data_IF_441323588594
#
_entry.id   IF_441323588594
#
_cell.length_a   1.000
_cell.length_b   1.000
_cell.length_c   1.000
_cell.angle_alpha   90.00
_cell.angle_beta   90.00
_cell.angle_gamma   90.00
#
_symmetry.space_group_name_H-M   'P 1'
#
loop_
_entity.id
_entity.type
_entity.pdbx_description
1 polymer ?
#
# COMPACT_ATOMS: atom_id res chain seq x y z
N UNK A 1 13.56 -25.16 0.42
CA UNK A 1 13.93 -25.46 -0.12
C UNK A 1 15.16 -24.46 -0.74
N UNK A 2 15.57 -23.00 -0.24
CA UNK A 2 16.19 -21.95 -0.85
C UNK A 2 17.49 -22.34 -0.09
N UNK A 3 17.98 -22.86 1.06
CA UNK A 3 19.31 -23.12 1.42
C UNK A 3 20.36 -23.79 0.34
N UNK A 4 19.95 -24.67 -0.39
CA UNK A 4 20.49 -25.07 -0.89
C UNK A 4 21.33 -24.32 -2.11
N UNK A 5 20.71 -23.95 -3.19
CA UNK A 5 20.79 -22.80 -3.86
C UNK A 5 21.71 -21.75 -3.38
N UNK A 6 21.09 -21.14 -2.16
CA UNK A 6 22.44 -20.06 -1.82
C UNK A 6 23.70 -20.54 -1.68
N UNK A 7 23.63 -21.90 -1.06
CA UNK A 7 25.31 -22.31 -0.64
C UNK A 7 25.67 -22.50 -2.20
N UNK A 8 25.12 -23.10 -3.03
CA UNK A 8 25.74 -22.82 -4.24
C UNK A 8 26.16 -21.94 -5.28
N UNK A 9 25.25 -20.36 -5.30
CA UNK A 9 25.46 -19.80 -6.06
C UNK A 9 26.45 -18.84 -5.16
N UNK A 10 26.68 -18.85 -4.00
CA UNK A 10 27.72 -18.36 -2.81
C UNK A 10 29.09 -18.60 -3.24
N UNK A 11 29.03 -20.05 -3.43
CA UNK A 11 30.40 -20.46 -4.02
C UNK A 11 30.91 -19.92 -5.48
N UNK A 12 29.77 -19.92 -6.15
CA UNK A 12 30.50 -18.97 -7.63
C UNK A 12 31.51 -17.86 -7.45
N UNK A 13 31.55 -17.22 -6.17
CA UNK A 13 31.92 -15.54 -5.86
C UNK A 13 30.92 -14.59 -5.67
N UNK A 14 32.01 -13.64 -6.06
CA UNK A 14 30.88 -12.44 -5.90
C UNK A 14 29.94 -12.06 -7.06
N UNK A 15 28.67 -11.80 -7.13
CA UNK A 15 27.13 -11.64 -7.80
C UNK A 15 27.19 -10.28 -7.78
N UNK A 16 27.97 -9.57 -8.69
CA UNK A 16 28.32 -8.21 -8.79
C UNK A 16 26.86 -7.57 -9.39
N UNK A 17 25.99 -8.58 -10.29
CA UNK A 17 25.13 -8.28 -11.13
C UNK A 17 23.59 -8.17 -10.51
N UNK A 18 23.90 -9.10 -9.13
CA UNK A 18 22.73 -9.05 -8.41
C UNK A 18 22.07 -7.57 -7.97
N UNK A 19 21.23 -7.38 -8.05
CA UNK A 19 20.09 -6.09 -7.38
C UNK A 19 19.43 -6.30 -6.87
N UNK A 20 18.36 -7.10 -7.39
CA UNK A 20 16.57 -7.77 -6.43
C UNK A 20 17.28 -9.39 -6.11
N UNK A 21 16.79 -9.27 -4.31
CA UNK A 21 16.62 -10.88 -4.38
C UNK A 21 15.35 -10.72 -3.36
N UNK A 22 14.48 -11.66 -4.12
CA UNK A 22 13.09 -11.88 -3.33
C UNK A 22 13.36 -13.41 -2.91
N UNK A 23 13.62 -13.87 -1.73
CA UNK A 23 13.29 -15.10 -1.13
C UNK A 23 12.26 -15.94 -0.15
N UNK A 24 12.22 -16.90 -0.25
CA UNK A 24 11.64 -17.31 1.30
C UNK A 24 12.84 -18.22 1.70
N UNK A 25 12.54 -17.91 3.54
CA UNK A 25 13.73 -18.52 4.06
C UNK A 25 12.93 -19.01 4.94
N UNK A 26 13.57 -20.66 5.86
CA UNK A 26 12.81 -21.53 6.63
C UNK A 26 13.44 -20.48 8.17
N UNK A 27 12.71 -20.29 9.71
CA UNK A 27 13.08 -20.00 10.82
C UNK A 27 14.68 -20.64 10.76
N UNK A 28 15.68 -20.21 11.06
CA UNK A 28 17.01 -20.97 11.48
C UNK A 28 17.56 -21.28 10.37
N UNK A 29 17.13 -20.99 9.11
CA UNK A 29 18.13 -20.81 7.93
C UNK A 29 18.84 -19.64 7.61
N UNK A 30 19.05 -18.41 8.86
CA UNK A 30 19.30 -17.08 8.25
C UNK A 30 20.69 -17.15 7.66
N UNK A 31 21.41 -18.15 8.26
CA UNK A 31 23.05 -18.24 8.20
C UNK A 31 23.26 -18.69 6.52
N UNK A 32 22.17 -19.21 6.07
CA UNK A 32 22.96 -19.88 4.99
C UNK A 32 22.34 -18.06 3.79
N UNK A 33 21.48 -17.72 4.27
CA UNK A 33 20.80 -16.42 3.38
C UNK A 33 22.25 -15.60 3.49
N UNK A 34 22.52 -14.98 4.71
CA UNK A 34 24.29 -14.16 5.07
C UNK A 34 24.74 -14.94 4.18
N UNK A 35 25.71 -15.97 4.24
CA UNK A 35 26.96 -16.85 3.32
C UNK A 35 26.53 -16.04 2.11
N UNK A 36 25.01 -16.14 1.89
CA UNK A 36 24.94 -15.50 0.36
C UNK A 36 24.87 -14.09 -0.17
N UNK A 37 24.59 -13.08 0.90
CA UNK A 37 24.13 -11.74 1.45
C UNK A 37 25.51 -11.11 1.23
N UNK A 38 26.74 -12.05 1.71
CA UNK A 38 28.26 -11.32 1.85
C UNK A 38 28.25 -11.68 0.48
N UNK A 39 28.19 -12.50 -0.56
CA UNK A 39 28.61 -12.91 -1.81
C UNK A 39 27.66 -11.43 -2.96
N UNK A 40 26.62 -10.37 -2.29
CA UNK A 40 26.37 -10.09 -3.06
C UNK A 40 26.36 -8.20 -3.00
N UNK A 41 27.43 -7.83 -3.00
CA UNK A 41 28.02 -6.31 -3.03
C UNK A 41 26.69 -5.33 -3.65
N UNK A 42 26.02 -5.51 -4.25
CA UNK A 42 25.57 -4.12 -4.97
C UNK A 42 24.02 -4.64 -5.02
N UNK A 43 23.72 -5.69 -3.98
CA UNK A 43 22.51 -5.82 -3.51
C UNK A 43 21.26 -4.68 -3.43
N UNK A 44 20.58 -3.91 -4.02
CA UNK A 44 19.88 -2.55 -3.77
C UNK A 44 18.58 -2.97 -3.13
N UNK A 45 17.74 -4.11 -2.91
CA UNK A 45 16.45 -4.57 -2.69
C UNK A 45 16.12 -5.83 -2.38
N UNK A 46 15.77 -6.13 -1.24
CA UNK A 46 16.12 -7.49 -0.36
C UNK A 46 14.26 -7.54 0.22
N UNK A 47 14.24 -8.69 -0.58
CA UNK A 47 12.85 -9.17 0.34
C UNK A 47 13.11 -10.32 0.76
N UNK A 48 12.46 -10.36 2.23
CA UNK A 48 12.73 -11.70 2.81
C UNK A 48 11.15 -12.51 3.44
N UNK A 49 10.68 -13.58 2.47
CA UNK A 49 9.45 -13.99 2.99
C UNK A 49 9.62 -15.27 4.51
N UNK A 50 9.85 -14.97 5.48
CA UNK A 50 9.49 -15.99 6.72
C UNK A 50 8.72 -17.31 6.84
N UNK A 51 9.22 -18.50 6.37
CA UNK A 51 8.24 -19.39 6.59
C UNK A 51 8.02 -19.73 7.75
N UNK A 52 7.27 -20.06 8.73
CA UNK A 52 7.31 -20.92 9.87
C UNK A 52 7.09 -22.30 9.69
N UNK A 53 7.04 -23.71 10.09
CA UNK A 53 7.52 -25.03 9.67
C UNK A 53 5.86 -25.69 9.50
N UNK A 54 4.83 -25.16 9.90
CA UNK A 54 3.18 -25.41 9.79
C UNK A 54 2.69 -24.83 8.50
N UNK A 55 3.07 -26.53 7.68
CA UNK A 55 2.37 -26.01 6.07
C UNK A 55 0.90 -26.24 6.34
N UNK A 56 0.56 -26.92 7.36
CA UNK A 56 -0.86 -27.16 7.59
C UNK A 56 -1.83 -26.51 8.96
N UNK A 57 -1.20 -25.63 9.81
CA UNK A 57 -1.89 -25.05 10.52
C UNK A 57 -2.26 -23.73 9.79
N UNK A 58 -3.62 -22.83 10.21
CA UNK A 58 -3.58 -21.68 10.34
C UNK A 58 -1.95 -21.13 10.57
N UNK A 59 -1.84 -20.23 9.58
CA UNK A 59 -0.48 -19.35 9.77
C UNK A 59 -0.71 -18.30 10.88
N UNK A 60 -0.78 -18.81 12.62
CA UNK A 60 -0.34 -17.89 13.19
C UNK A 60 1.03 -17.23 12.73
N UNK A 61 0.47 -16.01 12.42
CA UNK A 61 2.08 -15.37 12.34
C UNK A 61 2.02 -14.96 14.12
N UNK A 62 2.57 -15.84 15.15
CA UNK A 62 3.20 -16.23 16.15
C UNK A 62 3.85 -14.97 16.72
N UNK A 63 3.59 -14.31 18.17
CA UNK A 63 4.33 -13.27 18.77
C UNK A 63 6.16 -13.82 18.50
N UNK A 64 6.43 -14.98 18.27
CA UNK A 64 7.91 -15.62 18.58
C UNK A 64 8.60 -14.82 17.69
N UNK A 65 9.56 -13.82 18.41
CA UNK A 65 10.80 -13.54 18.32
C UNK A 65 11.90 -14.29 17.91
N UNK A 66 12.09 -15.14 16.91
CA UNK A 66 12.66 -15.47 16.13
C UNK A 66 14.05 -14.76 15.43
N UNK A 67 14.51 -13.92 16.42
CA UNK A 67 15.31 -12.64 15.92
C UNK A 67 16.41 -12.88 14.90
N UNK A 68 16.19 -12.37 13.64
CA UNK A 68 17.61 -12.28 13.18
C UNK A 68 18.72 -12.09 13.95
N UNK A 69 20.03 -12.66 13.64
CA UNK A 69 20.91 -12.64 13.99
C UNK A 69 21.60 -11.41 13.72
N UNK A 70 22.18 -10.65 14.37
CA UNK A 70 23.09 -9.55 13.90
C UNK A 70 23.70 -9.76 12.66
N UNK A 71 23.79 -8.47 11.51
CA UNK A 71 24.62 -9.48 10.46
C UNK A 71 25.19 -7.55 10.37
N UNK A 72 26.55 -7.88 9.97
CA UNK A 72 27.83 -6.98 9.77
C UNK A 72 26.81 -5.86 8.48
N UNK A 73 27.31 -4.48 8.70
CA UNK A 73 26.59 -3.30 7.88
C UNK A 73 27.62 -3.47 6.66
N UNK A 74 28.98 -4.07 6.84
CA UNK A 74 29.41 -4.28 5.88
C UNK A 74 28.73 -5.36 4.60
N UNK A 75 28.03 -5.86 4.95
CA UNK A 75 27.19 -7.02 4.24
C UNK A 75 25.91 -6.32 3.71
N UNK A 76 25.78 -6.13 2.05
CA UNK A 76 25.06 -5.90 1.35
C UNK A 76 24.64 -3.97 1.77
N UNK A 77 25.86 -3.17 1.52
CA UNK A 77 26.00 -1.77 1.70
C UNK A 77 25.15 -1.11 1.12
N UNK A 78 24.74 -0.97 -0.20
CA UNK A 78 24.00 -0.86 -0.72
C UNK A 78 22.91 -0.74 -0.67
N UNK A 79 22.02 -1.69 -0.24
CA UNK A 79 20.43 -1.80 0.36
C UNK A 79 19.76 -0.53 0.56
N UNK A 80 18.80 -0.50 -0.43
CA UNK A 80 18.32 0.75 -0.35
C UNK A 80 16.52 0.66 -0.16
N UNK A 81 16.22 -0.66 -0.43
CA UNK A 81 14.70 -1.24 -0.21
C UNK A 81 14.78 -2.44 0.52
N UNK A 82 13.94 -2.53 1.86
CA UNK A 82 13.48 -3.82 2.57
C UNK A 82 12.15 -3.82 2.19
N UNK A 83 11.69 -5.52 2.19
CA UNK A 83 10.49 -6.05 2.69
C UNK A 83 10.66 -7.10 3.31
N UNK A 84 9.67 -7.54 4.48
CA UNK A 84 9.68 -8.47 5.04
C UNK A 84 8.82 -7.98 6.60
N UNK A 85 8.95 -9.61 7.21
CA UNK A 85 8.40 -9.33 9.08
C UNK A 85 9.72 -8.37 9.82
N UNK A 86 8.80 -8.03 10.75
CA UNK A 86 9.73 -7.49 11.89
C UNK A 86 11.69 -7.12 11.56
N UNK A 87 11.61 -8.53 12.26
CA UNK A 87 13.43 -9.22 12.65
C UNK A 87 14.11 -9.09 11.58
N UNK A 88 13.50 -9.47 10.25
CA UNK A 88 14.32 -8.83 8.81
C UNK A 88 14.31 -7.45 8.83
N UNK A 89 13.49 -6.67 8.53
CA UNK A 89 13.17 -5.30 8.94
C UNK A 89 14.54 -4.60 9.53
N UNK A 90 14.20 -4.80 11.10
CA UNK A 90 15.36 -3.92 12.37
C UNK A 90 17.05 -4.67 12.04
N UNK A 91 17.08 -5.85 11.13
CA UNK A 91 18.65 -6.10 11.31
C UNK A 91 18.81 -5.95 10.48
N UNK A 92 18.30 -5.91 8.91
CA UNK A 92 18.93 -5.04 7.94
C UNK A 92 19.10 -3.63 7.78
N UNK A 93 18.11 -2.98 8.42
CA UNK A 93 17.98 -1.33 8.68
C UNK A 93 19.46 -0.63 9.03
N UNK A 94 19.76 -1.23 9.89
CA UNK A 94 20.81 -0.38 10.64
C UNK A 94 21.82 -0.33 10.43
N UNK A 95 22.29 0.82 9.73
CA UNK A 95 23.40 1.48 9.30
C UNK A 95 23.79 1.27 7.84
N UNK A 96 22.67 1.24 7.13
CA UNK A 96 22.35 0.74 5.67
C UNK A 96 21.65 1.85 5.20
N UNK A 97 21.72 2.44 3.89
CA UNK A 97 20.87 3.63 3.52
C UNK A 97 19.76 3.23 2.57
N UNK A 98 18.82 2.89 3.69
CA UNK A 98 17.41 2.70 3.29
C UNK A 98 16.42 3.28 2.90
N UNK A 99 16.16 3.42 2.03
CA UNK A 99 15.11 4.66 1.32
C UNK A 99 13.55 4.09 1.10
N UNK A 100 13.28 3.32 1.23
CA UNK A 100 11.99 2.27 1.22
C UNK A 100 11.88 1.11 2.41
N UNK A 101 11.27 1.21 3.31
CA UNK A 101 10.60 0.12 3.87
C UNK A 101 9.32 -1.00 3.49
N UNK A 102 9.24 -2.05 3.89
CA UNK A 102 7.64 -2.37 3.53
C UNK A 102 7.78 -3.51 4.42
N UNK A 103 6.44 -3.16 5.31
CA UNK A 103 6.04 -3.63 6.95
C UNK A 103 4.60 -5.00 6.00
N UNK A 104 4.89 -6.15 6.33
CA UNK A 104 4.92 -7.02 6.03
C UNK A 104 4.10 -8.27 7.25
N UNK A 105 2.92 -8.76 7.17
CA UNK A 105 2.41 -9.51 8.30
C UNK A 105 1.51 -9.29 9.80
N UNK A 106 1.34 -9.74 10.77
CA UNK A 106 0.58 -9.26 11.65
C UNK A 106 1.62 -7.99 12.59
N UNK A 107 0.78 -7.10 13.04
CA UNK A 107 1.74 -6.40 13.73
C UNK A 107 0.66 -5.61 15.02
N UNK A 108 1.32 -5.77 16.41
CA UNK A 108 0.56 -5.09 16.97
C UNK A 108 1.24 -3.69 16.85
N UNK A 109 0.53 -2.57 17.81
CA UNK A 109 0.56 -1.56 17.79
C UNK A 109 2.14 -0.97 17.95
N UNK A 110 2.62 -1.67 19.58
CA UNK A 110 4.15 -1.43 20.14
C UNK A 110 5.13 -2.04 19.59
N UNK A 111 5.06 -3.43 18.55
CA UNK A 111 5.71 -3.79 17.72
C UNK A 111 6.17 -2.81 16.61
N UNK A 112 5.48 -2.17 15.95
CA UNK A 112 5.22 -1.29 14.61
C UNK A 112 5.70 0.30 15.79
N UNK A 113 5.34 0.35 16.84
CA UNK A 113 6.34 1.51 17.30
C UNK A 113 7.53 1.70 17.67
N UNK A 114 8.09 0.73 17.52
CA UNK A 114 9.33 0.21 18.16
C UNK A 114 10.14 -0.11 16.78
N UNK A 115 9.73 -0.63 15.72
CA UNK A 115 10.72 -0.20 14.11
C UNK A 115 10.14 1.23 14.13
N UNK A 116 8.97 2.02 13.75
CA UNK A 116 9.36 3.03 13.72
C UNK A 116 10.11 3.85 14.50
N UNK A 117 10.83 4.05 15.49
CA UNK A 117 11.31 4.65 16.19
C UNK A 117 13.15 4.28 15.98
N UNK A 118 13.35 3.29 15.07
CA UNK A 118 14.43 2.17 14.73
C UNK A 118 14.95 3.53 13.09
N UNK A 119 14.01 3.83 12.59
CA UNK A 119 13.75 4.49 11.51
C UNK A 119 15.14 4.86 11.05
N UNK A 120 15.16 6.31 12.19
CA UNK A 120 16.13 7.09 12.30
C UNK A 120 17.54 6.52 12.84
N UNK A 121 18.06 5.19 12.59
CA UNK A 121 19.15 4.39 12.60
C UNK A 121 19.33 4.23 11.12
N UNK A 122 18.69 4.31 10.54
CA UNK A 122 19.59 4.25 8.73
C UNK A 122 19.95 5.44 8.17
N UNK A 123 20.98 5.50 7.83
CA UNK A 123 22.24 6.38 6.81
C UNK A 123 21.44 7.49 5.90
N UNK A 124 19.82 6.90 5.45
CA UNK A 124 19.57 7.75 4.68
C UNK A 124 18.09 8.10 5.18
N UNK A 125 16.96 9.28 4.32
CA UNK A 125 16.01 9.72 4.33
C UNK A 125 15.16 8.62 3.62
N UNK A 126 13.84 8.14 4.73
CA UNK A 126 12.53 7.14 4.21
C UNK A 126 11.64 7.68 3.17
N UNK A 127 11.73 7.37 2.02
CA UNK A 127 10.71 8.28 1.30
C UNK A 127 9.83 7.63 0.84
N UNK A 128 9.48 5.90 1.27
CA UNK A 128 8.73 5.22 0.77
C UNK A 128 8.62 4.62 1.86
N UNK A 129 6.71 4.03 2.37
CA UNK A 129 6.56 3.28 3.40
C UNK A 129 5.88 2.42 2.81
N UNK A 130 5.74 1.37 3.05
CA UNK A 130 4.65 -0.20 2.38
C UNK A 130 3.47 -0.41 3.82
N UNK A 131 2.25 -0.58 4.13
CA UNK A 131 1.80 -0.70 5.59
C UNK A 131 0.85 -2.22 4.50
N UNK A 132 1.73 -3.07 4.78
CA UNK A 132 0.58 -4.58 4.41
C UNK A 132 0.30 -5.32 5.46
N UNK A 133 -0.47 -4.39 6.27
CA UNK A 133 -1.12 -5.64 7.21
C UNK A 133 -1.89 -4.37 8.27
N UNK A 134 -2.99 -4.77 8.48
CA UNK A 134 -4.26 -4.34 9.52
C UNK A 134 -3.65 -2.73 10.36
N UNK A 135 -4.45 -1.51 9.98
CA UNK A 135 -3.90 -0.53 10.72
C UNK A 135 -4.80 0.62 10.81
N UNK A 136 -4.59 0.75 12.04
CA UNK A 136 -6.12 1.80 12.48
C UNK A 136 -5.25 3.29 12.02
N UNK A 137 -6.51 4.66 12.84
CA UNK A 137 -5.71 6.02 12.72
C UNK A 137 -4.28 6.43 13.12
N UNK A 138 -4.48 5.55 14.43
CA UNK A 138 -3.05 5.43 16.08
C UNK A 138 -2.02 5.37 14.66
N UNK A 139 -1.97 4.62 13.99
CA UNK A 139 -0.78 4.24 13.11
C UNK A 139 -0.42 5.17 12.14
N UNK A 140 -1.10 5.65 11.56
CA UNK A 140 -1.36 6.73 10.67
C UNK A 140 -0.36 8.08 11.38
N UNK A 141 -1.41 8.65 11.98
CA UNK A 141 -0.61 9.80 13.08
C UNK A 141 0.63 9.53 13.75
N UNK A 142 1.35 8.30 14.12
CA UNK A 142 2.66 7.89 14.25
C UNK A 142 3.39 7.83 13.40
N UNK A 143 2.67 7.51 12.27
CA UNK A 143 3.79 8.10 10.85
C UNK A 143 4.18 8.93 10.60
N UNK A 144 2.94 9.62 10.52
CA UNK A 144 3.04 11.56 10.43
C UNK A 144 4.12 12.15 11.43
N UNK A 145 3.93 11.87 12.59
CA UNK A 145 5.25 12.51 13.74
C UNK A 145 6.14 11.81 13.49
N UNK A 146 6.79 10.72 12.76
CA UNK A 146 7.53 10.19 13.01
C UNK A 146 8.64 10.25 11.36
N UNK A 147 7.56 10.48 9.74
CA UNK A 147 8.46 10.17 8.71
C UNK A 147 8.45 11.48 8.04
N UNK A 148 8.57 12.99 8.55
CA UNK A 148 7.86 14.08 7.82
C UNK A 148 8.96 14.16 6.34
N UNK A 149 9.79 13.37 6.19
CA UNK A 149 9.96 13.08 4.64
C UNK A 149 9.28 12.41 3.64
N UNK A 150 8.03 11.88 3.95
CA UNK A 150 7.70 10.77 3.85
C UNK A 150 7.16 11.20 2.46
N UNK A 151 7.47 10.57 1.06
CA UNK A 151 6.87 11.47 -0.37
C UNK A 151 5.97 10.43 -0.80
N UNK A 152 6.12 8.76 -0.20
CA UNK A 152 5.26 7.93 -0.61
C UNK A 152 4.77 6.71 0.23
N UNK A 153 2.98 6.91 0.63
CA UNK A 153 2.58 6.01 1.23
C UNK A 153 1.88 4.92 0.85
N UNK A 154 2.12 3.62 0.88
CA UNK A 154 1.10 2.62 0.74
C UNK A 154 0.85 1.90 1.67
N UNK A 155 -1.08 1.56 1.28
CA UNK A 155 -1.35 0.98 2.41
C UNK A 155 -3.21 -0.03 1.71
N UNK A 156 -2.45 -1.07 2.75
CA UNK A 156 -3.24 -2.25 2.38
C UNK A 156 -4.35 -1.66 2.95
N UNK A 157 -5.76 -1.65 2.20
CA UNK A 157 -6.79 -1.70 2.89
C UNK A 157 -7.70 -2.76 2.78
N UNK A 158 -8.15 -3.02 4.34
CA UNK A 158 -9.33 -4.03 4.25
C UNK A 158 -10.28 -3.86 4.97
N UNK A 159 -11.57 -4.26 5.08
CA UNK A 159 -12.50 -4.22 5.45
C UNK A 159 -12.69 -3.33 6.92
N UNK A 160 -12.04 -4.62 7.74
CA UNK A 160 -12.00 -4.14 9.23
C UNK A 160 -11.35 -2.81 9.43
N UNK A 161 -9.77 -2.29 8.41
CA UNK A 161 -9.56 -0.55 8.67
C UNK A 161 -10.86 0.55 8.49
N UNK A 162 -11.93 0.44 7.54
CA UNK A 162 -12.56 1.35 7.50
C UNK A 162 -13.61 1.04 9.11
N UNK A 163 -14.34 -0.29 9.27
CA UNK A 163 -15.85 -0.40 10.54
C UNK A 163 -14.46 0.43 11.68
N UNK A 164 -13.57 0.04 12.09
CA UNK A 164 -12.80 0.94 12.90
C UNK A 164 -12.86 2.62 13.11
N UNK A 165 -13.40 3.13 12.72
CA UNK A 165 -13.11 4.47 12.01
C UNK A 165 -14.04 5.19 11.56
N UNK A 166 -15.27 4.35 11.07
CA UNK A 166 -16.75 4.98 10.75
C UNK A 166 -17.59 5.19 11.59
N UNK A 167 -17.41 6.08 12.75
CA UNK A 167 -17.93 6.63 13.37
C UNK A 167 -19.04 7.83 12.41
N UNK A 168 -20.11 8.12 13.08
CA UNK A 168 -20.98 9.00 11.80
C UNK A 168 -19.82 9.71 10.88
N UNK A 169 -19.78 9.86 9.94
CA UNK A 169 -18.87 10.15 8.77
C UNK A 169 -19.53 11.53 8.48
N UNK A 170 -19.01 12.62 9.29
CA UNK A 170 -19.90 13.91 8.87
C UNK A 170 -19.61 14.77 7.58
N UNK A 171 -20.37 15.60 7.15
CA UNK A 171 -20.02 16.19 6.02
C UNK A 171 -19.05 16.93 6.30
N UNK A 172 -18.15 17.22 4.67
CA UNK A 172 -17.24 17.95 4.44
C UNK A 172 -18.22 19.35 4.93
N UNK A 173 -16.91 20.17 5.20
CA UNK A 173 -17.67 21.63 5.21
C UNK A 173 -17.06 22.17 4.39
N UNK A 174 -18.30 22.73 3.51
CA UNK A 174 -18.72 23.41 2.41
C UNK A 174 -18.36 24.85 2.28
N UNK A 175 -17.51 25.04 3.05
CA UNK A 175 -16.97 26.34 2.99
C UNK A 175 -15.91 26.59 1.87
N UNK A 176 -15.25 25.64 2.00
CA UNK A 176 -14.13 25.44 1.67
C UNK A 176 -13.79 25.41 -0.51
N UNK A 177 -15.19 24.83 -0.56
CA UNK A 177 -14.95 24.14 -2.71
C UNK A 177 -15.21 25.33 -2.95
N UNK A 178 -14.11 25.75 -3.87
CA UNK A 178 -14.22 27.06 -5.03
C UNK A 178 -15.38 26.21 -5.90
N UNK A 179 -16.03 27.46 -6.39
CA UNK A 179 -17.16 28.08 -7.05
C UNK A 179 -16.78 27.31 -8.55
N UNK A 180 -16.70 26.35 -9.39
CA UNK A 180 -16.56 26.18 -10.33
C UNK A 180 -17.12 25.61 -11.21
N UNK A 181 -17.74 26.60 -12.39
CA UNK A 181 -18.37 26.60 -13.37
C UNK A 181 -18.62 25.51 -14.01
N UNK A 182 -19.64 24.67 -14.11
CA UNK A 182 -19.72 23.64 -14.96
C UNK A 182 -19.81 23.41 -16.31
N UNK A 183 -19.32 23.03 -16.30
CA UNK A 183 -18.41 22.83 -17.94
C UNK A 183 -18.98 21.43 -18.02
N UNK A 184 -20.17 21.64 -18.81
CA UNK A 184 -20.91 20.53 -19.91
C UNK A 184 -20.30 19.50 -20.33
N UNK A 185 -19.31 18.92 -20.48
CA UNK A 185 -18.30 17.87 -21.37
C UNK A 185 -18.95 17.08 -21.31
N UNK A 186 -20.04 15.94 -22.02
CA UNK A 186 -19.96 14.56 -22.41
C UNK A 186 -19.77 13.55 -21.23
N UNK A 187 -20.76 13.90 -19.71
CA UNK A 187 -20.79 12.71 -19.20
C UNK A 187 -21.67 11.44 -19.27
N UNK A 188 -21.17 10.58 -18.73
CA UNK A 188 -22.03 9.25 -18.82
C UNK A 188 -23.22 9.17 -18.13
N UNK A 189 -24.35 8.54 -18.21
CA UNK A 189 -25.59 8.91 -17.88
C UNK A 189 -25.96 8.59 -16.36
N UNK A 190 -24.81 8.26 -15.38
CA UNK A 190 -24.96 8.08 -14.34
C UNK A 190 -23.81 9.23 -13.67
N UNK A 191 -24.36 10.08 -12.64
CA UNK A 191 -23.67 10.62 -11.44
C UNK A 191 -22.58 10.12 -10.89
N UNK A 192 -22.65 8.58 -10.58
CA UNK A 192 -21.62 7.63 -9.82
C UNK A 192 -20.30 7.21 -10.10
N UNK A 193 -19.23 6.94 -9.94
CA UNK A 193 -18.25 6.43 -9.75
C UNK A 193 -18.60 5.06 -9.81
N UNK A 194 -18.33 4.37 -11.53
CA UNK A 194 -18.62 2.99 -11.65
C UNK A 194 -16.98 2.33 -11.73
N UNK A 195 -16.62 1.28 -11.08
CA UNK A 195 -17.74 0.00 -10.24
C UNK A 195 -17.86 0.70 -8.87
N UNK A 196 -19.15 0.64 -8.26
CA UNK A 196 -19.31 1.23 -7.25
C UNK A 196 -18.79 1.20 -6.07
N UNK A 197 -18.75 0.13 -5.47
CA UNK A 197 -17.90 -0.99 -4.97
C UNK A 197 -16.87 -0.95 -4.77
N UNK A 198 -15.92 -0.58 -5.72
CA UNK A 198 -14.74 -0.48 -5.51
C UNK A 198 -14.20 1.19 -5.03
N UNK A 199 -15.22 1.74 -5.35
CA UNK A 199 -15.24 3.35 -5.43
C UNK A 199 -15.71 3.61 -4.16
N UNK A 200 -16.64 3.09 -3.25
CA UNK A 200 -16.85 3.20 -1.89
C UNK A 200 -15.99 3.01 -1.06
N UNK A 201 -15.22 1.88 -1.22
CA UNK A 201 -14.12 1.46 -0.10
C UNK A 201 -13.17 2.40 0.28
N UNK A 202 -12.10 3.24 -1.12
CA UNK A 202 -11.29 3.54 -1.23
C UNK A 202 -11.93 5.25 -0.93
N UNK A 203 -12.77 5.58 -1.41
CA UNK A 203 -13.69 7.09 -0.99
C UNK A 203 -14.06 7.17 0.33
N UNK A 204 -14.31 6.23 0.60
CA UNK A 204 -14.43 6.31 2.56
C UNK A 204 -12.95 6.59 3.14
N UNK A 205 -11.92 5.90 2.49
CA UNK A 205 -11.14 6.11 3.32
C UNK A 205 -10.56 7.89 2.90
N UNK A 206 -10.38 8.12 1.62
CA UNK A 206 -9.95 9.38 1.52
C UNK A 206 -10.63 10.43 1.98
N UNK A 207 -11.72 10.12 2.43
CA UNK A 207 -13.14 10.76 3.06
C UNK A 207 -13.14 11.38 4.36
N UNK A 208 -12.30 10.47 5.47
CA UNK A 208 -11.26 10.07 6.56
C UNK A 208 -10.72 10.65 6.71
N UNK A 209 -9.70 10.85 5.72
CA UNK A 209 -8.55 11.86 5.35
C UNK A 209 -8.91 13.32 5.23
N UNK A 210 -9.95 13.50 4.00
CA UNK A 210 -10.21 14.57 3.74
C UNK A 210 -11.13 15.50 4.86
N UNK A 211 -11.80 15.19 6.02
CA UNK A 211 -12.25 15.77 7.51
C UNK A 211 -11.01 15.11 8.93
N UNK A 212 -9.83 15.21 8.24
CA UNK A 212 -9.13 15.07 9.48
C UNK A 212 -8.94 14.32 10.51
N UNK A 213 -10.09 12.84 10.09
CA UNK A 213 -9.88 12.17 11.38
C UNK A 213 -8.77 11.11 10.70
N UNK A 214 -8.01 10.70 10.15
CA UNK A 214 -6.71 10.22 9.47
C UNK A 214 -6.01 11.68 8.97
N UNK A 215 -4.74 11.11 9.61
CA UNK A 215 -3.96 12.30 9.52
C UNK A 215 -3.05 11.42 8.88
N UNK A 216 -1.99 12.21 7.34
CA UNK A 216 -0.99 11.76 6.76
C UNK A 216 0.25 12.85 6.83
N UNK A 217 1.37 11.99 6.49
CA UNK A 217 2.72 12.96 6.87
C UNK A 217 2.14 14.31 5.72
N UNK A 218 2.44 15.66 5.89
CA UNK A 218 2.08 16.76 5.45
C UNK A 218 3.26 16.95 4.14
N UNK A 219 4.33 16.64 3.71
CA UNK A 219 5.44 16.11 2.67
C UNK A 219 4.54 15.13 1.77
N UNK A 220 3.36 14.56 1.57
CA UNK A 220 3.29 13.28 1.18
C UNK A 220 2.72 13.88 -0.58
N UNK A 221 3.78 13.09 -1.58
CA UNK A 221 3.21 13.37 -2.92
C UNK A 221 2.66 12.06 -3.54
N UNK A 222 2.77 10.94 -2.84
CA UNK A 222 1.86 10.05 -3.77
C UNK A 222 1.26 8.90 -2.18
N UNK A 223 -0.31 8.83 -2.49
CA UNK A 223 -0.86 7.85 -1.66
C UNK A 223 -1.32 6.80 -2.67
N UNK A 224 -0.57 5.37 -2.18
CA UNK A 224 -1.21 4.03 -3.14
C UNK A 224 -2.26 3.48 -2.16
N UNK A 225 -3.38 3.23 -2.40
CA UNK A 225 -4.54 2.65 -1.77
C UNK A 225 -4.69 1.26 -2.45
N UNK A 226 -3.97 -0.26 -1.98
CA UNK A 226 -4.45 -1.72 -2.63
C UNK A 226 -5.58 -1.81 -1.14
N UNK A 227 -6.08 -2.74 -2.36
CA UNK A 227 -7.33 -3.16 -1.68
C UNK A 227 -6.97 -5.05 -1.93
N UNK A 228 -7.62 -5.05 -1.79
CA UNK A 228 -8.43 -6.87 -2.06
C UNK A 228 -9.66 -7.28 -1.76
N UNK A 229 -10.22 -7.21 -3.08
CA UNK A 229 -11.71 -7.30 -3.53
C UNK A 229 -12.36 -8.87 -3.78
N UNK A 230 -11.22 -9.76 -3.74
CA UNK A 230 -11.91 -11.11 -4.00
C UNK A 230 -12.30 -11.56 -2.59
N UNK A 231 -12.36 -10.91 -1.47
CA UNK A 231 -12.63 -10.87 -0.40
C UNK A 231 -14.09 -10.79 0.03
N UNK A 232 -14.57 -9.48 -0.86
CA UNK A 232 -15.98 -9.70 -1.80
C UNK A 232 -16.61 -11.08 -1.56
N UNK A 233 -17.27 -11.62 -0.99
CA UNK A 233 -17.90 -13.02 -1.55
C UNK A 233 -19.00 -12.60 -2.56
N UNK A 234 -19.04 -13.57 -3.56
CA UNK A 234 -19.83 -13.65 -4.88
C UNK A 234 -21.11 -13.65 -4.07
N UNK A 235 -21.53 -14.72 -3.34
CA UNK A 235 -22.50 -15.20 -2.65
C UNK A 235 -22.88 -14.48 -1.06
N UNK A 236 -22.17 -13.92 -0.52
CA UNK A 236 -22.60 -12.84 0.85
C UNK A 236 -22.00 -11.42 -0.43
N UNK A 237 -22.44 -11.19 -1.60
CA UNK A 237 -22.51 -10.13 -1.76
C UNK A 237 -23.07 -9.11 -0.37
N UNK A 238 -22.25 -8.66 0.01
CA UNK A 238 -23.10 -7.32 1.54
C UNK A 238 -23.96 -6.59 0.49
N UNK A 239 -24.48 -6.32 -0.83
CA UNK A 239 -25.36 -6.06 -1.61
C UNK A 239 -25.98 -7.16 -2.30
N UNK A 240 -26.95 -8.12 -1.90
CA UNK A 240 -27.31 -9.25 -2.60
C UNK A 240 -28.48 -8.34 -3.52
N UNK A 241 -28.50 -7.41 -3.24
CA UNK A 241 -30.14 -6.12 -3.40
C UNK A 241 -30.06 -5.31 -4.48
N UNK A 242 -28.99 -5.25 -5.12
CA UNK A 242 -29.33 -4.16 -6.48
C UNK A 242 -29.75 -4.75 -7.36
N UNK A 243 -30.78 -6.30 -6.96
CA UNK A 243 -31.59 -6.72 -7.83
C UNK A 243 -32.79 -6.68 -7.60
N UNK A 244 -33.23 -6.54 -6.16
CA UNK A 244 -34.82 -6.83 -5.60
C UNK A 244 -34.62 -5.05 -5.11
N UNK A 245 -35.36 -4.16 -5.51
CA UNK A 245 -35.57 -2.40 -5.48
C UNK A 245 -36.51 -2.22 -3.81
N UNK A 246 -36.42 -3.53 -2.95
CA UNK A 246 -37.55 -3.15 -2.03
C UNK A 246 -37.22 -3.31 -0.43
N UNK A 247 -35.64 -3.72 -0.21
CA UNK A 247 -35.37 -3.73 1.03
C UNK A 247 -34.28 -2.75 1.25
N UNK A 248 -35.04 -1.73 2.47
CA UNK A 248 -34.07 -0.50 3.20
C UNK A 248 -33.39 -0.98 4.08
N UNK A 249 -32.35 -1.84 3.73
CA UNK A 249 -31.27 -2.60 4.66
C UNK A 249 -30.21 -1.56 4.58
N UNK A 250 -29.79 -0.65 5.52
CA UNK A 250 -29.09 0.35 5.95
C UNK A 250 -27.33 -0.31 5.48
N UNK A 251 -26.88 -1.36 5.10
CA UNK A 251 -25.92 -2.08 5.23
C UNK A 251 -25.31 -1.59 3.61
N UNK A 252 -25.86 -0.95 2.48
CA UNK A 252 -25.45 -0.52 1.65
C UNK A 252 -24.19 0.61 1.64
N UNK A 253 -22.98 0.08 1.31
CA UNK A 253 -22.17 0.99 1.47
C UNK A 253 -22.21 2.45 0.86
N UNK A 254 -21.74 3.54 1.73
CA UNK A 254 -22.86 5.20 0.79
C UNK A 254 -21.67 4.82 -0.57
N UNK A 255 -22.66 5.51 -1.26
CA UNK A 255 -22.63 5.52 -2.82
C UNK A 255 -22.52 7.41 -2.98
N UNK A 256 -20.61 7.11 -3.37
CA UNK A 256 -20.02 8.45 -3.70
C UNK A 256 -20.79 9.01 -4.99
N UNK A 257 -20.94 10.11 -5.13
CA UNK A 257 -21.45 10.92 -5.95
C UNK A 257 -19.63 11.46 -6.99
N UNK A 258 -19.74 11.60 -8.31
CA UNK A 258 -18.81 12.14 -9.24
C UNK A 258 -18.53 13.92 -7.86
N UNK A 259 -19.42 14.12 -7.82
CA UNK A 259 -19.33 15.80 -7.00
C UNK A 259 -18.31 15.83 -5.66
N UNK A 260 -19.20 14.66 -4.94
CA UNK A 260 -18.54 13.94 -3.41
C UNK A 260 -17.39 13.97 -3.92
N UNK A 261 -16.91 12.94 -4.84
CA UNK A 261 -15.53 12.39 -4.57
C UNK A 261 -14.59 13.70 -4.86
N UNK A 262 -15.27 15.04 -5.81
CA UNK A 262 -14.55 15.95 -6.45
C UNK A 262 -14.47 17.16 -4.76
N UNK A 263 -15.44 17.26 -4.14
CA UNK A 263 -15.01 17.89 -2.72
C UNK A 263 -14.32 17.08 -1.76
N UNK A 264 -13.98 15.72 -2.02
CA UNK A 264 -13.13 15.05 -1.37
C UNK A 264 -11.69 15.37 -1.62
N UNK A 265 -11.38 15.35 -3.11
CA UNK A 265 -9.99 15.36 -3.51
C UNK A 265 -9.76 17.12 -3.46
N UNK A 266 -10.49 18.07 -3.25
CA UNK A 266 -10.17 19.77 -3.14
C UNK A 266 -9.99 19.59 -1.30
N UNK A 267 -10.45 19.40 -1.00
CA UNK A 267 -10.43 18.62 0.80
C UNK A 267 -9.26 18.56 0.95
N UNK A 268 -8.26 17.30 0.12
CA UNK A 268 -7.03 16.27 0.40
C UNK A 268 -6.36 18.12 -0.37
N UNK A 269 -6.72 18.40 -1.25
CA UNK A 269 -5.59 19.41 -1.80
C UNK A 269 -5.20 20.54 -0.91
N UNK A 270 -6.65 21.00 -0.12
CA UNK A 270 -5.78 21.66 0.95
C UNK A 270 -5.08 21.20 1.81
N UNK A 271 -5.63 20.33 2.06
CA UNK A 271 -4.72 19.66 3.58
C UNK A 271 -3.17 18.76 3.05
N UNK A 272 -3.25 18.66 1.80
CA UNK A 272 -1.79 18.16 1.52
C UNK A 272 -1.33 18.49 0.50
N UNK A 273 -1.02 20.00 0.05
CA UNK A 273 -0.76 20.55 -0.83
C UNK A 273 0.83 20.00 -1.33
N UNK A 274 1.47 19.17 -1.10
CA UNK A 274 2.44 18.32 -1.62
C UNK A 274 1.55 16.53 -2.89
N UNK A 275 0.08 16.39 -2.22
CA UNK A 275 0.19 15.25 -2.74
C UNK A 275 -0.24 15.49 -4.26
N UNK A 276 0.36 14.74 -5.21
CA UNK A 276 -0.17 14.81 -6.78
C UNK A 276 -0.91 13.73 -7.07
N UNK A 277 -0.64 12.54 -6.76
CA UNK A 277 -1.25 11.45 -6.82
C UNK A 277 -1.74 10.38 -6.15
N UNK A 278 -2.95 9.92 -6.25
CA UNK A 278 -4.03 9.08 -5.45
C UNK A 278 -3.94 7.28 -6.42
N UNK A 279 -3.37 6.46 -6.10
CA UNK A 279 -3.31 5.32 -6.75
C UNK A 279 -4.00 4.64 -6.13
N UNK A 280 -5.28 4.36 -6.58
CA UNK A 280 -6.02 2.78 -6.00
C UNK A 280 -5.92 1.88 -7.19
N UNK A 281 -5.04 0.82 -6.50
CA UNK A 281 -4.71 -0.23 -6.92
C UNK A 281 -5.35 -1.68 -6.24
N UNK A 282 -6.26 -2.84 -7.28
CA UNK A 282 -6.98 -3.67 -6.80
C UNK A 282 -5.99 -5.00 -6.79
N UNK A 283 -5.53 -5.69 -5.52
CA UNK A 283 -4.28 -6.28 -5.48
C UNK A 283 -4.96 -8.20 -6.45
N UNK A 284 -4.35 -8.31 -7.22
CA UNK A 284 -4.50 -9.84 -7.95
C UNK A 284 -4.21 -10.82 -6.83
N UNK A 285 -5.10 -11.76 -6.62
CA UNK A 285 -4.74 -13.29 -5.90
C UNK A 285 -4.09 -13.87 -7.07
N UNK A 286 -3.22 -14.33 -7.36
CA UNK A 286 -2.64 -15.54 -8.19
C UNK A 286 -3.74 -16.59 -7.71
N UNK A 287 -4.98 -16.64 -8.47
CA UNK A 287 -6.22 -18.08 -8.65
C UNK A 287 -5.34 -18.28 -9.05
N UNK A 288 -5.43 -19.84 -8.59
CA UNK A 288 -4.46 -21.12 -9.20
C UNK A 288 -5.32 -21.92 -10.31
N UNK A 289 -6.13 -21.20 -11.05
CA UNK A 289 -7.12 -21.27 -11.80
C UNK A 289 -6.82 -20.59 -13.46
N UNK A 290 -5.83 -20.15 -13.30
CA UNK A 290 -5.38 -20.10 -14.74
C UNK A 290 -6.75 -18.69 -15.18
N UNK A 291 -7.13 -17.93 -14.15
CA UNK A 291 -8.32 -17.01 -14.90
C UNK A 291 -7.44 -15.13 -14.72
N UNK A 292 -6.92 -15.34 -15.48
CA UNK A 292 -6.36 -13.26 -15.14
C UNK A 292 -7.63 -12.59 -15.08
N UNK A 293 -8.12 -11.98 -13.74
CA UNK A 293 -9.26 -10.99 -13.58
C UNK A 293 -8.48 -9.79 -14.39
N UNK A 294 -8.81 -9.26 -14.91
CA UNK A 294 -8.23 -7.62 -16.02
C UNK A 294 -8.77 -6.31 -14.44
N UNK A 295 -8.06 -6.75 -13.45
CA UNK A 295 -8.52 -5.31 -12.25
C UNK A 295 -8.36 -3.86 -12.97
N UNK A 296 -9.36 -3.05 -12.58
CA UNK A 296 -8.63 -1.71 -12.85
C UNK A 296 -8.10 -0.91 -11.47
N UNK A 297 -6.49 -0.40 -11.76
CA UNK A 297 -6.37 0.43 -11.41
C UNK A 297 -6.55 1.48 -11.98
N UNK A 298 -6.44 2.37 -11.02
CA UNK A 298 -7.05 4.00 -10.94
C UNK A 298 -6.19 4.90 -10.51
N UNK A 299 -5.92 5.77 -10.78
CA UNK A 299 -4.86 6.96 -10.43
C UNK A 299 -5.38 8.36 -10.66
N UNK A 300 -5.71 8.59 -9.71
CA UNK A 300 -6.08 10.33 -9.63
C UNK A 300 -5.00 10.82 -9.47
N UNK A 301 -4.35 12.09 -10.47
CA UNK A 301 -3.40 12.99 -10.84
C UNK A 301 -3.77 14.60 -11.06
N UNK A 302 -3.14 14.91 -10.04
CA UNK A 302 -3.54 16.44 -9.59
C UNK A 302 -2.38 17.22 -10.48
N UNK A 303 -2.81 17.75 -11.78
CA UNK A 303 -1.83 18.85 -12.73
C UNK A 303 -1.55 20.25 -11.93
N UNK A 304 -0.85 20.75 -12.73
CA UNK A 304 0.03 21.65 -12.57
C UNK A 304 -0.84 22.99 -12.34
N UNK A 305 -2.25 22.90 -12.24
CA UNK A 305 -3.49 24.15 -12.29
C UNK A 305 -4.24 23.84 -10.63
N UNK A 306 -3.80 22.43 -10.02
CA UNK A 306 -4.14 22.24 -9.17
C UNK A 306 -6.03 21.23 -9.62
N UNK A 307 -5.90 20.80 -10.79
CA UNK A 307 -7.38 19.78 -11.26
C UNK A 307 -6.76 18.73 -10.74
N UNK A 308 -7.60 17.53 -10.30
CA UNK A 308 -8.10 16.06 -10.38
C UNK A 308 -8.36 15.78 -11.53
N UNK A 309 -7.56 14.67 -12.30
CA UNK A 309 -8.04 13.66 -12.90
C UNK A 309 -7.89 12.35 -13.15
N UNK A 310 -8.86 11.33 -13.22
CA UNK A 310 -8.82 10.08 -12.91
C UNK A 310 -8.27 9.08 -14.17
N UNK A 311 -7.53 8.85 -14.47
CA UNK A 311 -6.91 8.18 -15.65
C UNK A 311 -6.96 6.72 -14.95
N UNK A 312 -7.67 6.03 -15.93
CA UNK A 312 -7.56 4.59 -15.70
C UNK A 312 -6.43 4.28 -15.95
N UNK A 313 -5.69 3.23 -15.18
CA UNK A 313 -4.47 3.15 -15.55
C UNK A 313 -3.84 1.46 -15.91
N UNK A 314 -4.21 0.98 -16.84
CA UNK A 314 -3.74 -0.11 -18.04
C UNK A 314 -2.83 -0.49 -17.56
N UNK A 315 -2.73 -1.91 -16.45
CA UNK A 315 -1.85 -2.63 -16.31
C UNK A 315 -0.96 -3.29 -17.07
N UNK A 316 -0.68 -2.83 -18.89
CA UNK A 316 -0.39 -3.25 -19.72
C UNK A 316 1.16 -2.04 -19.68
N UNK A 317 1.10 -1.07 -18.69
CA UNK A 317 1.77 0.38 -18.63
C UNK A 317 2.65 -0.12 -17.75
N UNK A 318 2.57 -1.49 -16.91
CA UNK A 318 3.79 -1.69 -16.39
C UNK A 318 4.88 -3.14 -17.27
N UNK A 319 4.52 -2.90 -18.04
CA UNK A 319 4.98 -4.33 -19.04
C UNK A 319 5.81 -4.26 -20.39
N UNK A 320 5.82 -2.96 -20.82
CA UNK A 320 6.18 -1.95 -21.81
C UNK A 320 5.57 -1.74 -22.92
N UNK A 321 4.92 -0.66 -23.22
CA UNK A 321 4.78 0.39 -24.59
C UNK A 321 4.23 2.02 -23.72
N UNK A 322 4.19 2.60 -24.99
CA UNK A 322 3.82 3.91 -24.66
C UNK A 322 2.43 4.16 -25.36
N UNK A 323 1.82 4.75 -24.30
CA UNK A 323 -0.01 5.19 -24.34
C UNK A 323 -0.26 5.97 -25.67
N UNK A 324 -1.74 5.60 -26.47
CA UNK A 324 -2.59 6.19 -27.59
C UNK A 324 -4.13 6.43 -26.99
N UNK A 325 -4.63 5.62 -25.83
CA UNK A 325 -6.23 5.75 -25.54
C UNK A 325 -6.11 6.54 -23.75
N UNK A 326 -5.93 7.33 -23.48
CA UNK A 326 -6.06 7.81 -22.13
C UNK A 326 -8.15 8.15 -22.18
N UNK A 327 -8.88 7.12 -21.12
CA UNK A 327 -9.89 7.70 -20.49
C UNK A 327 -9.80 9.03 -19.41
N UNK A 328 -10.02 9.54 -19.26
CA UNK A 328 -9.61 10.70 -18.75
C UNK A 328 -10.84 11.21 -18.35
N UNK A 329 -11.06 10.87 -17.04
CA UNK A 329 -12.66 11.85 -16.34
C UNK A 329 -11.54 12.86 -15.96
N UNK A 330 -11.75 14.29 -16.42
CA UNK A 330 -11.61 15.55 -15.54
C UNK A 330 -12.85 15.83 -13.92
N UNK A 331 -12.25 16.05 -13.13
CA UNK A 331 -13.04 16.34 -12.26
C UNK A 331 -13.45 17.82 -11.81
#
# INVERSE_FOLDING_TARGET
MTPKVFRALAKQGSLDCLVHLNCKTKRGESKALYAFLSACPKLLSLEVDIRDRHEHGPVIHGDEDGAFPPISVTTVPLLKSIQGPRAAIETFMQGRPIERICLTGMWSLDKFYNVLSRISKTTSIIFTLVLQFHFGSKVLSKVSQTTASLKKLRLHLSISNIKDNTGEILPIPNDTAPKIANDTVYGPKSNFLEPENVHALYLTYLHMIAIGTVKLPDGLEQLELKTRLDWIPKKQSIYPQLTDKNSDSEESGKRYTLETARSIFDALSSLYPQMTCVLVVNEEMAVGYGKQYHYHSLAWRRNRLGIWTCINYPEEVQKKRPLNEEYCFNL
#
